data_IF_559909779964
#
_entry.id   IF_559909779964
#
_cell.length_a   1.000
_cell.length_b   1.000
_cell.length_c   1.000
_cell.angle_alpha   90.00
_cell.angle_beta   90.00
_cell.angle_gamma   90.00
#
_symmetry.space_group_name_H-M   'P 1'
#
loop_
_entity.id
_entity.type
_entity.pdbx_description
1 polymer ?
#
# COMPACT_ATOMS: atom_id res chain seq x y z
N UNK A 1 0.26 8.50 26.45
CA UNK A 1 1.45 7.99 26.76
C UNK A 1 2.63 8.53 26.46
N UNK A 2 3.34 9.67 26.05
CA UNK A 2 4.08 10.23 25.43
C UNK A 2 5.56 9.58 26.16
N UNK A 3 6.37 8.57 26.84
CA UNK A 3 7.14 8.64 27.64
C UNK A 3 8.20 7.79 26.95
N UNK A 4 9.36 8.58 26.85
CA UNK A 4 10.45 8.61 26.26
C UNK A 4 11.14 7.31 26.63
N UNK A 5 10.95 6.12 25.68
CA UNK A 5 11.90 4.83 26.36
C UNK A 5 13.65 4.80 25.94
N UNK A 6 13.59 4.52 27.13
CA UNK A 6 15.10 4.44 27.67
C UNK A 6 16.20 3.07 26.72
N UNK A 7 16.73 3.15 26.31
CA UNK A 7 17.43 1.79 25.38
C UNK A 7 18.46 1.27 26.63
N UNK A 8 18.70 -0.36 26.71
CA UNK A 8 19.27 -1.13 27.12
C UNK A 8 18.71 -1.75 28.57
N UNK A 9 17.56 -1.39 28.60
CA UNK A 9 16.55 -1.25 29.66
C UNK A 9 15.11 -2.20 29.44
N UNK A 10 14.95 -2.62 31.05
CA UNK A 10 14.09 -3.69 31.23
C UNK A 10 13.08 -3.16 31.73
N UNK A 11 11.57 -3.83 30.72
CA UNK A 11 10.43 -3.41 30.88
C UNK A 11 9.37 -4.56 31.17
N UNK A 12 8.54 -4.40 31.99
CA UNK A 12 7.43 -5.24 31.58
C UNK A 12 5.97 -4.47 31.58
N UNK A 13 5.17 -5.18 30.62
CA UNK A 13 3.96 -4.89 30.21
C UNK A 13 3.10 -5.54 30.74
N UNK A 14 1.99 -4.86 32.04
CA UNK A 14 1.05 -5.19 32.45
C UNK A 14 -0.13 -5.22 31.62
N UNK A 15 -1.06 -7.01 31.67
CA UNK A 15 -2.21 -6.14 30.97
C UNK A 15 -3.29 -6.91 31.93
N UNK A 16 -3.87 -6.03 32.47
CA UNK A 16 -4.75 -6.35 33.68
C UNK A 16 -5.78 -7.32 32.70
N UNK A 17 -6.99 -7.70 33.62
CA UNK A 17 -7.84 -8.92 33.41
C UNK A 17 -8.99 -8.25 32.90
N UNK A 18 -9.39 -8.87 31.94
CA UNK A 18 -10.19 -8.39 30.91
C UNK A 18 -10.35 -7.26 29.78
N UNK A 19 -8.80 -6.81 29.53
CA UNK A 19 -8.10 -5.73 28.58
C UNK A 19 -8.29 -6.22 27.17
N UNK A 20 -8.57 -7.44 26.90
CA UNK A 20 -9.19 -7.91 25.67
C UNK A 20 -9.71 -8.77 25.90
N UNK A 21 -10.78 -9.27 24.59
CA UNK A 21 -12.28 -10.02 24.39
C UNK A 21 -11.42 -10.96 22.94
N UNK A 22 -11.48 -12.16 23.29
CA UNK A 22 -11.66 -13.41 22.30
C UNK A 22 -12.85 -13.12 21.06
N UNK A 23 -12.84 -13.66 20.26
CA UNK A 23 -13.87 -14.34 18.61
C UNK A 23 -15.09 -14.80 20.05
N UNK A 24 -14.98 -15.70 20.74
CA UNK A 24 -15.79 -16.32 21.56
C UNK A 24 -16.35 -15.62 23.17
N UNK A 25 -16.44 -13.97 23.21
CA UNK A 25 -16.79 -13.66 24.41
C UNK A 25 -15.61 -13.80 25.61
N UNK A 26 -14.82 -14.32 25.36
CA UNK A 26 -13.77 -14.56 26.38
C UNK A 26 -12.78 -13.90 26.87
N UNK A 27 -12.49 -13.16 27.80
CA UNK A 27 -11.85 -12.06 28.13
C UNK A 27 -10.60 -13.11 28.70
N UNK A 28 -9.02 -12.56 28.51
CA UNK A 28 -8.28 -12.43 29.56
C UNK A 28 -8.15 -12.22 30.80
N UNK A 29 -7.12 -13.43 31.71
CA UNK A 29 -6.41 -13.03 32.43
C UNK A 29 -5.15 -11.87 32.32
N UNK A 30 -5.04 -11.09 33.86
CA UNK A 30 -3.92 -10.47 34.29
C UNK A 30 -2.45 -11.19 34.06
N UNK A 31 -2.29 -11.06 32.94
CA UNK A 31 -0.53 -11.17 32.65
C UNK A 31 0.88 -10.25 32.46
N UNK A 32 1.56 -10.39 32.68
CA UNK A 32 2.75 -10.03 32.82
C UNK A 32 3.91 -10.08 31.60
N UNK A 33 4.09 -9.23 30.77
CA UNK A 33 5.27 -9.73 29.84
C UNK A 33 6.33 -8.93 30.33
N UNK A 34 7.51 -9.67 30.54
CA UNK A 34 8.57 -8.92 30.64
C UNK A 34 9.63 -8.76 29.31
N UNK A 35 10.21 -8.05 28.84
CA UNK A 35 10.88 -7.40 27.57
C UNK A 35 12.12 -6.67 27.91
N UNK A 36 12.89 -6.43 27.07
CA UNK A 36 14.31 -5.26 26.87
C UNK A 36 14.24 -4.96 25.78
N UNK A 37 14.85 -3.48 26.08
CA UNK A 37 15.24 -2.98 24.58
C UNK A 37 16.28 -3.00 24.74
N UNK A 38 17.33 -3.24 23.28
CA UNK A 38 18.40 -3.14 22.74
C UNK A 38 18.96 -1.81 22.66
N UNK A 39 20.41 -1.81 22.63
CA UNK A 39 20.94 -0.77 22.54
C UNK A 39 20.53 0.03 21.15
N UNK A 40 20.87 1.68 21.10
CA UNK A 40 20.37 2.10 19.45
C UNK A 40 20.76 1.65 18.59
N UNK A 41 21.92 2.01 18.38
CA UNK A 41 22.69 1.50 17.05
C UNK A 41 22.46 0.04 16.70
N UNK A 42 21.67 -0.90 17.83
CA UNK A 42 21.29 -2.30 17.15
C UNK A 42 20.21 -2.59 16.21
N UNK A 43 19.23 -1.13 16.18
CA UNK A 43 17.83 -1.22 15.45
C UNK A 43 18.16 -0.56 14.16
N UNK A 44 17.62 -0.78 13.43
CA UNK A 44 17.60 -0.08 11.85
C UNK A 44 16.74 0.63 11.48
N UNK A 45 16.43 1.41 10.23
CA UNK A 45 15.90 1.56 9.79
C UNK A 45 15.51 1.41 8.17
N UNK A 46 14.25 1.57 7.66
CA UNK A 46 13.85 1.01 6.22
C UNK A 46 13.49 3.24 5.45
N UNK A 47 14.14 3.16 4.70
CA UNK A 47 13.01 4.47 3.65
C UNK A 47 12.27 3.94 2.73
N UNK A 48 11.33 3.87 3.05
CA UNK A 48 10.41 3.48 1.52
C UNK A 48 9.82 4.46 0.78
N UNK A 49 9.73 4.34 -0.42
CA UNK A 49 9.46 5.94 -1.58
C UNK A 49 8.88 4.66 -2.23
N UNK A 50 7.29 5.46 -1.78
CA UNK A 50 6.22 4.62 -2.51
C UNK A 50 5.67 5.68 -3.72
N UNK A 51 5.67 5.00 -4.78
CA UNK A 51 4.98 6.12 -6.46
C UNK A 51 3.57 5.22 -6.70
N UNK A 52 2.89 6.43 -7.60
CA UNK A 52 1.36 5.65 -8.11
C UNK A 52 0.76 4.69 -7.21
N UNK A 53 0.31 5.57 -6.38
CA UNK A 53 -0.38 5.32 -5.23
C UNK A 53 -1.88 5.17 -5.40
N UNK A 54 -1.83 6.89 -6.16
CA UNK A 54 -3.24 7.40 -6.36
C UNK A 54 -3.43 7.02 -7.93
N UNK A 55 -2.72 6.10 -8.42
CA UNK A 55 -3.25 5.33 -9.66
C UNK A 55 -3.25 6.21 -10.97
N UNK A 56 -2.00 7.27 -11.06
CA UNK A 56 -1.18 7.49 -11.82
C UNK A 56 -0.35 6.31 -12.39
N UNK A 57 -1.03 5.35 -12.21
CA UNK A 57 -0.83 4.12 -13.35
C UNK A 57 -0.62 4.55 -14.66
N UNK A 58 0.70 4.80 -15.03
CA UNK A 58 0.63 4.95 -16.37
C UNK A 58 0.02 3.89 -17.46
N UNK A 59 -1.54 4.03 -17.68
CA UNK A 59 -1.82 3.59 -18.90
C UNK A 59 -1.35 4.66 -19.75
N UNK A 60 -0.65 4.12 -20.65
CA UNK A 60 0.58 4.63 -22.19
C UNK A 60 -0.40 6.15 -22.14
N UNK A 61 0.52 7.22 -21.81
CA UNK A 61 0.22 8.60 -22.30
C UNK A 61 -0.65 9.26 -23.09
N UNK A 62 -1.85 8.56 -23.40
CA UNK A 62 -2.75 8.93 -24.48
C UNK A 62 -4.48 9.35 -24.24
N UNK A 63 -4.53 9.43 -22.74
CA UNK A 63 -6.22 9.80 -22.23
C UNK A 63 -6.05 10.69 -21.62
N UNK A 64 -5.53 12.21 -22.02
CA UNK A 64 -5.91 13.24 -21.35
C UNK A 64 -6.92 13.95 -22.18
N UNK A 65 -8.13 13.42 -22.38
CA UNK A 65 -9.38 14.19 -22.77
C UNK A 65 -10.02 15.22 -21.90
N UNK A 66 -9.22 16.42 -22.31
CA UNK A 66 -10.22 18.20 -22.61
C UNK A 66 -11.07 17.66 -21.36
N UNK A 67 -10.99 18.46 -20.06
CA UNK A 67 -11.51 19.08 -19.50
C UNK A 67 -11.71 20.64 -19.61
N UNK A 68 -12.88 20.76 -20.72
CA UNK A 68 -12.99 22.16 -21.12
C UNK A 68 -14.08 22.20 -22.50
N UNK A 69 -15.64 21.85 -22.51
CA UNK A 69 -16.26 22.60 -22.90
C UNK A 69 -16.74 23.48 -22.60
N UNK A 70 -15.93 24.46 -23.51
CA UNK A 70 -16.50 26.16 -23.62
C UNK A 70 -16.55 26.00 -25.41
N UNK A 71 -17.49 26.41 -25.92
CA UNK A 71 -18.09 27.51 -26.87
C UNK A 71 -17.41 27.64 -28.21
N UNK A 72 -17.72 27.07 -29.19
CA UNK A 72 -17.88 28.02 -30.63
C UNK A 72 -16.87 28.41 -31.63
N UNK A 73 -16.74 28.26 -32.33
CA UNK A 73 -16.42 29.09 -34.23
C UNK A 73 -15.70 27.42 -34.82
N UNK A 74 -15.60 27.89 -36.02
CA UNK A 74 -16.56 28.60 -37.23
C UNK A 74 -16.09 27.33 -37.67
N UNK A 75 -17.14 26.83 -39.58
CA UNK A 75 -16.85 26.78 -40.50
C UNK A 75 -15.60 27.02 -41.35
N UNK A 76 -15.17 26.78 -42.04
CA UNK A 76 -14.55 27.01 -43.39
C UNK A 76 -12.69 27.46 -43.44
N UNK A 77 -12.02 26.79 -43.32
CA UNK A 77 -10.48 26.72 -44.17
C UNK A 77 -10.06 25.33 -44.82
N UNK A 78 -10.34 24.95 -46.00
CA UNK A 78 -9.27 24.12 -46.69
C UNK A 78 -8.69 23.21 -46.41
N UNK A 79 -9.36 22.26 -46.73
CA UNK A 79 -8.68 20.49 -47.13
C UNK A 79 -7.18 20.42 -47.57
N UNK A 80 -6.79 20.07 -46.71
CA UNK A 80 -5.33 19.00 -47.23
C UNK A 80 -5.56 18.61 -45.59
N UNK A 81 -4.97 17.05 -45.65
CA UNK A 81 -4.54 16.23 -44.74
C UNK A 81 -5.44 15.84 -43.58
N UNK A 82 -6.36 15.23 -43.98
CA UNK A 82 -6.76 14.00 -43.18
C UNK A 82 -6.16 13.09 -42.68
N UNK A 83 -4.88 13.57 -41.98
CA UNK A 83 -3.97 11.79 -41.48
C UNK A 83 -4.61 11.34 -40.46
N UNK A 84 -5.44 10.42 -41.07
CA UNK A 84 -6.00 9.29 -39.87
C UNK A 84 -5.26 8.79 -39.23
N UNK A 85 -4.61 9.26 -37.86
CA UNK A 85 -4.45 9.17 -36.81
C UNK A 85 -5.12 7.71 -36.06
N UNK A 86 -4.70 6.58 -37.16
CA UNK A 86 -5.36 5.63 -36.00
C UNK A 86 -4.48 5.22 -34.59
N UNK A 87 -5.49 5.79 -34.17
CA UNK A 87 -5.47 5.33 -32.40
C UNK A 87 -5.39 3.97 -32.62
N UNK A 88 -3.90 3.28 -32.83
CA UNK A 88 -4.18 1.36 -32.09
C UNK A 88 -4.24 1.74 -30.82
N UNK A 89 -5.92 1.71 -30.64
CA UNK A 89 -6.48 0.96 -28.94
C UNK A 89 -5.57 0.05 -28.91
N UNK A 90 -4.46 -0.39 -27.95
CA UNK A 90 -4.07 -1.20 -27.68
C UNK A 90 -4.86 -2.57 -27.16
N UNK A 91 -4.70 -3.57 -27.14
CA UNK A 91 -5.90 -4.84 -26.87
C UNK A 91 -6.50 -4.74 -25.58
N UNK A 92 -5.54 -4.07 -24.65
CA UNK A 92 -5.04 -4.50 -22.86
C UNK A 92 -5.20 -3.08 -22.20
N UNK A 93 -6.05 -1.82 -23.13
CA UNK A 93 -6.54 -1.09 -22.45
C UNK A 93 -7.35 -0.59 -21.51
N UNK A 94 -6.92 -0.79 -19.81
CA UNK A 94 -8.02 -1.30 -19.10
C UNK A 94 -8.81 0.08 -18.45
N UNK A 95 -10.19 0.34 -18.32
CA UNK A 95 -10.83 1.32 -18.32
C UNK A 95 -11.03 2.05 -16.80
N UNK A 96 -10.45 3.40 -16.73
CA UNK A 96 -9.74 3.90 -15.30
C UNK A 96 -10.86 3.73 -14.21
N UNK A 97 -12.49 3.22 -14.51
CA UNK A 97 -13.48 3.34 -13.65
C UNK A 97 -13.61 1.81 -13.39
N UNK A 98 -12.88 0.92 -14.18
CA UNK A 98 -12.62 -0.99 -13.48
C UNK A 98 -11.64 -0.57 -12.68
N UNK A 99 -10.50 0.43 -12.73
CA UNK A 99 -9.30 0.33 -11.62
C UNK A 99 -10.04 1.18 -10.33
N UNK A 100 -10.83 1.72 -10.45
CA UNK A 100 -10.93 2.44 -9.60
C UNK A 100 -12.34 1.81 -8.87
N UNK A 101 -12.85 0.90 -9.14
CA UNK A 101 -13.76 -0.32 -8.82
C UNK A 101 -13.39 -0.89 -7.66
N UNK A 102 -11.67 -1.73 -8.25
CA UNK A 102 -10.99 -2.53 -7.63
C UNK A 102 -9.91 -1.85 -6.45
N UNK A 103 -9.35 -0.55 -6.53
CA UNK A 103 -8.62 -0.21 -5.65
C UNK A 103 -9.07 0.95 -5.33
N UNK A 104 -10.25 1.69 -5.40
CA UNK A 104 -10.72 2.88 -4.57
C UNK A 104 -10.28 4.21 -5.19
N UNK A 105 -10.54 5.08 -4.00
CA UNK A 105 -9.69 6.34 -4.53
C UNK A 105 -8.00 6.36 -4.35
N UNK A 106 -7.19 5.41 -4.06
CA UNK A 106 -6.08 5.36 -3.76
C UNK A 106 -5.71 5.56 -2.40
N UNK A 107 -6.66 5.08 -1.57
CA UNK A 107 -5.88 4.93 -0.13
C UNK A 107 -5.70 3.35 0.03
N UNK A 108 -4.54 2.99 0.67
CA UNK A 108 -3.38 2.14 0.50
C UNK A 108 -2.94 1.92 2.57
N UNK A 109 -3.27 1.14 2.90
CA UNK A 109 -2.75 0.15 4.30
C UNK A 109 -1.02 -0.50 3.54
N UNK A 110 -0.37 0.03 3.80
CA UNK A 110 1.10 -0.63 3.95
C UNK A 110 1.84 -0.96 4.88
N UNK A 111 1.43 -2.08 4.95
CA UNK A 111 2.21 -3.33 5.87
C UNK A 111 3.56 -3.45 5.40
N UNK A 112 4.34 -3.29 6.65
CA UNK A 112 6.18 -4.46 6.97
C UNK A 112 5.72 -5.37 7.58
N UNK A 113 6.28 -6.71 7.05
CA UNK A 113 5.74 -8.36 7.50
C UNK A 113 7.13 -8.68 7.90
N UNK A 114 7.15 -8.68 9.44
CA UNK A 114 8.25 -9.60 9.71
C UNK A 114 7.60 -11.16 9.58
N UNK A 115 9.17 -11.82 10.17
CA UNK A 115 8.39 -13.29 10.39
C UNK A 115 7.30 -14.06 10.24
N UNK A 116 7.40 -15.06 9.68
CA UNK A 116 5.88 -15.81 9.67
C UNK A 116 4.76 -14.63 9.27
N UNK A 117 4.83 -13.53 8.38
CA UNK A 117 3.57 -12.82 7.78
C UNK A 117 3.27 -11.42 9.39
N UNK A 118 3.96 -11.54 10.10
CA UNK A 118 3.43 -10.76 11.12
C UNK A 118 3.65 -9.16 11.02
N UNK A 119 2.60 -8.88 11.22
CA UNK A 119 2.75 -7.47 10.61
C UNK A 119 3.25 -6.43 11.71
N UNK A 120 4.60 -5.75 11.10
CA UNK A 120 5.34 -5.36 12.45
C UNK A 120 5.16 -3.35 12.71
N UNK A 121 4.96 -3.36 11.35
CA UNK A 121 4.25 -1.97 11.06
C UNK A 121 3.30 -1.65 9.91
N UNK A 122 2.28 -0.73 10.15
CA UNK A 122 1.30 -0.17 9.26
C UNK A 122 1.34 1.05 9.36
N UNK A 123 0.43 1.85 8.18
CA UNK A 123 0.42 3.21 7.77
C UNK A 123 -0.32 2.91 6.81
N UNK A 124 -1.14 4.22 6.81
CA UNK A 124 -2.49 5.25 6.19
C UNK A 124 -1.76 5.68 5.52
N UNK A 125 -1.70 5.86 3.55
CA UNK A 125 -1.45 6.81 3.40
C UNK A 125 -2.48 6.71 2.25
N UNK A 126 -2.99 8.11 1.59
CA UNK A 126 -3.52 8.34 0.19
C UNK A 126 -2.83 8.85 -1.01
N UNK A 127 -1.38 9.33 -0.80
CA UNK A 127 -0.75 9.68 -1.80
C UNK A 127 0.64 8.93 -1.89
N UNK A 128 1.14 9.17 -2.90
CA UNK A 128 2.69 9.12 -3.52
C UNK A 128 3.78 10.17 -1.93
N UNK A 129 4.64 9.31 -1.59
CA UNK A 129 5.37 9.53 -0.07
C UNK A 129 6.57 8.96 -0.10
N UNK A 130 7.04 9.48 0.87
CA UNK A 130 8.45 8.28 1.70
C UNK A 130 7.93 8.37 2.97
N UNK A 131 8.46 7.25 3.51
CA UNK A 131 7.64 6.59 4.96
C UNK A 131 9.07 6.20 5.32
N UNK A 132 9.36 6.53 6.23
CA UNK A 132 10.53 6.42 6.98
C UNK A 132 9.98 5.23 8.16
N UNK A 133 10.39 4.24 8.48
CA UNK A 133 10.23 2.67 9.33
C UNK A 133 11.16 2.60 10.04
N UNK A 134 11.10 3.38 11.57
CA UNK A 134 12.30 3.27 12.73
C UNK A 134 12.03 2.30 13.56
N UNK A 135 13.47 2.05 14.28
CA UNK A 135 13.09 1.20 15.27
C UNK A 135 12.77 -0.13 15.33
N UNK A 136 13.15 -0.53 13.91
CA UNK A 136 13.06 -2.24 13.14
C UNK A 136 14.20 -3.13 14.36
N UNK A 137 14.20 -4.09 14.13
CA UNK A 137 14.86 -5.44 14.39
C UNK A 137 15.89 -5.31 13.04
N UNK A 138 17.33 -5.72 13.17
CA UNK A 138 17.73 -6.47 11.71
C UNK A 138 17.22 -7.67 11.33
N UNK A 139 17.24 -8.16 10.53
CA UNK A 139 16.16 -9.13 9.91
C UNK A 139 16.30 -9.19 8.77
N UNK A 140 14.79 -10.13 8.02
CA UNK A 140 13.97 -10.58 6.90
C UNK A 140 12.62 -9.68 6.96
N UNK A 141 12.23 -8.96 6.25
CA UNK A 141 10.93 -8.23 5.98
C UNK A 141 10.56 -8.45 4.57
N UNK A 142 8.75 -8.52 4.36
CA UNK A 142 8.66 -8.37 3.63
C UNK A 142 7.64 -7.16 3.29
N UNK A 143 7.08 -6.29 2.55
CA UNK A 143 6.15 -5.64 1.87
C UNK A 143 4.56 -5.65 1.41
N UNK A 144 3.83 -5.57 1.83
CA UNK A 144 2.41 -5.76 1.61
C UNK A 144 1.96 -4.31 1.32
N UNK A 145 0.66 -4.35 0.30
CA UNK A 145 -0.12 -2.93 -0.05
C UNK A 145 -1.47 -3.76 -0.21
N UNK A 146 -2.33 -3.07 0.53
CA UNK A 146 -3.61 -3.46 0.54
C UNK A 146 -4.01 -1.99 -0.02
N UNK A 147 -5.14 -1.95 -1.06
CA UNK A 147 -5.88 -1.26 -0.92
C UNK A 147 -7.73 -1.55 -0.55
N UNK A 148 -7.49 -0.10 -0.04
CA UNK A 148 -8.47 0.69 1.37
C UNK A 148 -9.18 1.20 0.09
N UNK A 149 -10.37 0.80 -0.22
CA UNK A 149 -11.62 0.99 -0.99
C UNK A 149 -12.81 2.15 -0.44
N UNK A 150 -12.57 1.19 0.67
CA UNK A 150 -13.47 1.67 1.88
C UNK A 150 -13.07 2.55 2.76
N UNK A 151 -12.20 3.04 2.87
CA UNK A 151 -11.29 4.20 3.51
C UNK A 151 -11.71 3.75 5.25
N UNK A 152 -11.64 2.18 5.58
CA UNK A 152 -11.94 1.90 7.10
C UNK A 152 -10.87 1.42 7.76
N UNK A 153 -9.79 1.79 7.14
CA UNK A 153 -8.42 1.43 7.67
C UNK A 153 -8.02 0.26 8.21
N UNK A 154 -8.76 -0.24 7.38
CA UNK A 154 -8.81 -2.43 7.88
C UNK A 154 -8.69 -3.11 6.33
N UNK A 155 -7.85 -4.23 6.73
CA UNK A 155 -8.58 -4.81 5.30
C UNK A 155 -9.33 -5.90 5.71
N UNK A 156 -10.56 -5.71 4.41
CA UNK A 156 -11.63 -6.09 4.66
C UNK A 156 -11.35 -7.01 3.59
N UNK A 157 -12.15 -8.96 4.73
CA UNK A 157 -12.37 -9.68 3.84
C UNK A 157 -13.29 -9.55 3.20
N UNK A 158 -13.93 -9.91 1.73
CA UNK A 158 -14.93 -9.80 0.64
C UNK A 158 -16.68 -10.44 1.54
N UNK A 159 -17.47 -10.27 1.15
CA UNK A 159 -18.78 -10.65 1.24
C UNK A 159 -19.38 -11.58 0.16
N UNK A 160 -19.32 -12.97 0.63
CA UNK A 160 -19.54 -14.21 -0.90
C UNK A 160 -21.71 -13.64 -0.86
N UNK A 161 -22.05 -13.38 0.42
CA UNK A 161 -23.60 -13.60 -0.14
C UNK A 161 -23.96 -12.08 -0.98
N UNK A 162 -22.74 -11.12 -0.46
CA UNK A 162 -22.88 -9.70 -1.09
C UNK A 162 -22.61 -9.63 -2.21
N UNK A 163 -21.85 -10.61 -2.51
CA UNK A 163 -20.95 -10.46 -4.07
C UNK A 163 -20.02 -9.57 -4.09
N UNK A 164 -19.58 -9.10 -2.99
CA UNK A 164 -18.25 -8.18 -2.52
C UNK A 164 -17.28 -9.16 -2.27
N UNK A 165 -15.96 -8.59 -3.20
CA UNK A 165 -14.53 -8.80 -3.33
C UNK A 165 -14.08 -8.74 -2.26
N UNK A 166 -13.25 -9.18 -1.74
CA UNK A 166 -11.98 -8.81 -1.04
C UNK A 166 -11.02 -7.72 -1.19
N UNK A 167 -10.97 -6.61 -0.43
CA UNK A 167 -10.00 -6.16 -0.94
C UNK A 167 -8.95 -6.38 -1.60
N UNK A 168 -8.06 -5.40 -2.53
CA UNK A 168 -7.17 -6.33 -2.77
C UNK A 168 -5.79 -6.22 -2.11
N UNK A 169 -5.20 -6.75 -2.59
CA UNK A 169 -3.82 -7.15 -1.83
C UNK A 169 -2.52 -7.33 -2.87
N UNK A 170 -1.31 -6.44 -2.83
CA UNK A 170 0.01 -6.09 -3.69
C UNK A 170 1.18 -6.91 -2.75
N UNK A 171 2.14 -7.79 -3.01
CA UNK A 171 3.50 -7.72 -2.13
C UNK A 171 4.46 -7.55 -3.40
N UNK A 172 5.01 -6.62 -2.67
CA UNK A 172 6.42 -6.30 -3.38
C UNK A 172 6.94 -7.39 -3.84
N UNK A 173 7.33 -8.75 -3.54
CA UNK A 173 7.88 -9.65 -4.04
C UNK A 173 8.89 -10.55 -3.57
N UNK A 174 9.56 -9.14 -3.44
CA UNK A 174 11.18 -9.12 -2.53
C UNK A 174 11.13 -9.32 -1.29
N UNK A 175 12.60 -10.01 -0.29
CA UNK A 175 12.53 -9.97 0.72
C UNK A 175 13.32 -9.01 1.11
N UNK A 176 13.67 -8.08 1.98
CA UNK A 176 14.30 -7.22 2.37
C UNK A 176 15.08 -7.77 3.65
N UNK A 177 16.50 -7.87 3.31
CA UNK A 177 17.00 -8.28 4.41
C UNK A 177 17.56 -6.77 4.68
N UNK A 178 17.28 -6.76 6.02
CA UNK A 178 17.19 -5.43 7.00
C UNK A 178 18.24 -5.27 7.68
N UNK A 179 19.75 -4.65 7.95
CA UNK A 179 21.13 -4.70 8.45
C UNK A 179 21.12 -3.35 9.52
N UNK A 180 21.70 -3.42 10.88
CA UNK A 180 21.92 -2.83 11.37
C UNK A 180 23.22 -1.81 10.86
N UNK A 181 23.21 -0.44 11.13
CA UNK A 181 23.98 0.19 10.80
C UNK A 181 24.20 0.07 9.05
N UNK A 182 23.24 0.37 8.78
CA UNK A 182 23.46 0.26 6.98
C UNK A 182 21.83 1.08 6.61
N UNK A 183 22.24 1.68 5.19
CA UNK A 183 20.86 2.61 4.60
C UNK A 183 20.58 1.74 4.18
N UNK A 184 18.96 1.36 4.47
CA UNK A 184 17.92 1.11 3.97
C UNK A 184 16.83 1.58 3.19
N UNK A 185 17.05 1.51 1.87
CA UNK A 185 16.03 2.06 0.99
C UNK A 185 15.59 1.43 0.03
N UNK A 186 14.58 1.59 -0.03
CA UNK A 186 13.86 0.37 -1.43
C UNK A 186 12.59 1.42 -1.69
N UNK A 187 12.80 1.91 -3.43
CA UNK A 187 11.77 2.53 -3.89
C UNK A 187 10.91 1.31 -4.94
N UNK A 188 9.40 1.85 -4.71
CA UNK A 188 8.35 0.68 -4.76
C UNK A 188 7.46 1.51 -6.06
N UNK A 189 7.22 1.10 -7.43
CA UNK A 189 5.96 1.82 -8.05
C UNK A 189 4.44 0.50 -8.09
N UNK A 190 4.02 1.23 -7.25
CA UNK A 190 2.95 0.49 -6.64
C UNK A 190 2.08 -0.20 -8.26
N UNK A 191 1.99 1.28 -8.89
CA UNK A 191 1.15 0.89 -10.10
C UNK A 191 1.88 -0.27 -11.21
N UNK A 192 3.21 -0.04 -10.90
CA UNK A 192 3.68 -1.04 -12.23
C UNK A 192 3.88 -2.47 -11.39
N UNK A 193 3.56 -2.84 -10.34
CA UNK A 193 3.48 -4.34 -9.76
C UNK A 193 2.05 -4.58 -9.87
N UNK A 194 0.99 -3.72 -9.78
CA UNK A 194 -0.67 -3.79 -9.95
C UNK A 194 -0.65 -4.50 -11.27
N UNK A 195 -0.38 -3.61 -12.05
CA UNK A 195 -0.54 -3.85 -13.59
C UNK A 195 0.28 -5.18 -14.62
N UNK A 196 1.54 -5.53 -13.67
CA UNK A 196 2.63 -6.66 -14.01
C UNK A 196 1.44 -7.90 -13.16
N UNK A 197 0.73 -7.86 -11.88
CA UNK A 197 0.28 -9.27 -11.48
C UNK A 197 -1.42 -9.48 -11.68
N UNK A 198 -1.83 -8.34 -12.92
CA UNK A 198 -2.98 -8.15 -13.59
C UNK A 198 -2.86 -9.07 -14.87
N UNK A 199 -1.68 -8.80 -15.67
CA UNK A 199 -1.64 -8.97 -16.56
C UNK A 199 -1.11 -10.86 -16.82
N UNK A 200 -0.63 -10.96 -15.77
CA UNK A 200 0.08 -12.84 -15.55
C UNK A 200 -1.21 -13.62 -15.02
N UNK A 201 -2.29 -13.08 -15.11
CA UNK A 201 -3.77 -13.65 -15.10
C UNK A 201 -4.53 -14.59 -15.95
N UNK A 202 -4.25 -13.81 -17.09
CA UNK A 202 -4.96 -13.54 -18.67
C UNK A 202 -4.37 -14.54 -19.32
N UNK A 203 -3.28 -15.44 -19.27
CA UNK A 203 -2.29 -16.63 -19.65
C UNK A 203 -2.92 -18.43 -18.36
#
# INVERSE_FOLDING_TARGET
>A
MNSEWKAKTKYILRLDSMAFINIYDVYNKAEDYEFATREEDYYTSLVLDLTNTRAKLKISDEDSIVSGLDSINAELVAADSIENKKVTKNKFDIPRHWIDSIIGKGNIIVQLLGKEGVVVKEYFISEDQKIVMDFLHPGDYELKIIFDRNKNGKWDTGNYFDGIQPERVIMNGKILQLKSNFENQLSWDVGKTFNTKLYSRSD
#
